data_IF_428382029819
#
_entry.id   IF_428382029819
#
_cell.length_a   1.000
_cell.length_b   1.000
_cell.length_c   1.000
_cell.angle_alpha   90.00
_cell.angle_beta   90.00
_cell.angle_gamma   90.00
#
_symmetry.space_group_name_H-M   'P 1'
#
loop_
_entity.id
_entity.type
_entity.pdbx_description
1 polymer ?
#
# COMPACT_ATOMS: atom_id res chain seq x y z
N UNK A 1 2.19 15.37 -0.86
CA UNK A 1 2.73 14.45 -2.06
C UNK A 1 3.21 15.36 -2.60
N UNK A 2 4.10 14.25 -3.51
CA UNK A 2 5.50 14.41 -4.37
C UNK A 2 4.82 15.06 -5.83
N UNK A 3 5.08 15.46 -6.74
CA UNK A 3 4.53 15.69 -8.17
C UNK A 3 4.30 14.85 -8.99
N UNK A 4 5.57 13.70 -8.74
CA UNK A 4 5.97 12.70 -9.68
C UNK A 4 4.51 11.66 -9.07
N UNK A 5 4.84 11.20 -7.76
CA UNK A 5 3.40 10.32 -6.83
C UNK A 5 1.82 10.97 -7.59
N UNK A 6 2.04 12.48 -7.66
CA UNK A 6 0.44 12.60 -7.91
C UNK A 6 -0.03 12.71 -9.55
N UNK A 7 1.16 12.79 -10.23
CA UNK A 7 1.11 12.16 -11.92
C UNK A 7 0.84 10.96 -12.21
N UNK A 8 0.97 9.43 -10.94
CA UNK A 8 1.36 8.29 -11.31
C UNK A 8 -0.30 7.99 -11.19
N UNK A 9 -0.92 8.41 -9.38
CA UNK A 9 -1.92 8.32 -8.75
C UNK A 9 -2.80 8.98 -9.91
N UNK A 10 -3.08 10.15 -10.51
CA UNK A 10 -4.07 10.91 -11.57
C UNK A 10 -4.26 10.19 -12.56
N UNK A 11 -3.06 9.30 -12.84
CA UNK A 11 -2.69 8.30 -14.05
C UNK A 11 -3.41 7.14 -13.84
N UNK A 12 -3.56 6.49 -13.09
CA UNK A 12 -3.84 5.62 -12.49
C UNK A 12 -5.59 5.85 -12.26
N UNK A 13 -5.68 6.51 -11.80
CA UNK A 13 -7.58 7.10 -11.66
C UNK A 13 -8.17 7.37 -13.08
N UNK A 14 -7.43 8.33 -13.71
CA UNK A 14 -7.72 8.51 -15.39
C UNK A 14 -7.94 6.86 -16.05
N UNK A 15 -7.15 6.14 -15.59
CA UNK A 15 -7.39 4.51 -16.58
C UNK A 15 -8.07 3.97 -16.20
N UNK A 16 -8.56 4.33 -14.41
CA UNK A 16 -9.77 3.25 -13.97
C UNK A 16 -11.16 4.05 -14.81
N UNK A 17 -11.45 5.57 -14.50
CA UNK A 17 -12.51 6.12 -15.15
C UNK A 17 -12.76 5.60 -16.45
N UNK A 18 -11.55 5.65 -16.64
CA UNK A 18 -11.66 5.12 -18.82
C UNK A 18 -12.27 3.83 -18.82
N UNK A 19 -11.67 2.66 -17.92
CA UNK A 19 -11.61 1.16 -18.25
C UNK A 19 -13.07 0.86 -17.24
N UNK A 20 -13.78 1.64 -16.78
CA UNK A 20 -14.98 1.37 -15.70
C UNK A 20 -16.21 2.37 -17.00
N UNK A 21 -15.67 3.05 -17.33
CA UNK A 21 -16.63 4.09 -18.49
C UNK A 21 -17.97 4.64 -17.25
N UNK A 22 -17.66 5.12 -16.11
CA UNK A 22 -18.69 5.64 -14.81
C UNK A 22 -18.99 6.52 -15.42
N UNK A 23 -18.78 7.90 -15.94
CA UNK A 23 -19.28 9.19 -16.75
C UNK A 23 -20.56 8.31 -17.95
N UNK A 24 -19.74 7.84 -18.68
CA UNK A 24 -20.98 7.72 -19.55
C UNK A 24 -22.39 6.08 -18.68
N UNK A 25 -21.54 5.59 -17.88
CA UNK A 25 -23.01 4.57 -17.51
C UNK A 25 -23.86 5.54 -16.33
N UNK A 26 -23.12 6.36 -15.51
CA UNK A 26 -23.97 6.83 -14.88
C UNK A 26 -25.03 7.74 -15.64
N UNK A 27 -24.40 8.76 -16.91
CA UNK A 27 -25.74 9.21 -17.77
C UNK A 27 -26.72 8.21 -18.16
N UNK A 28 -26.01 6.83 -18.47
CA UNK A 28 -27.47 6.35 -19.10
C UNK A 28 -28.32 5.62 -18.16
N UNK A 29 -27.53 5.65 -16.45
CA UNK A 29 -28.24 5.60 -15.31
C UNK A 29 -29.60 7.08 -15.22
N UNK A 30 -29.04 8.08 -15.53
CA UNK A 30 -29.99 8.87 -15.78
C UNK A 30 -31.18 9.24 -16.33
N UNK A 31 -30.63 9.22 -17.98
CA UNK A 31 -31.15 9.14 -18.97
C UNK A 31 -32.90 8.07 -19.03
N UNK A 32 -32.40 6.59 -18.51
CA UNK A 32 -33.11 5.53 -17.90
C UNK A 32 -33.89 6.32 -16.82
N UNK A 33 -33.84 6.58 -15.60
CA UNK A 33 -34.78 7.11 -14.53
C UNK A 33 -35.58 8.28 -15.18
N UNK A 34 -35.23 8.99 -15.99
CA UNK A 34 -36.16 9.97 -16.14
C UNK A 34 -36.92 9.59 -17.01
N UNK A 35 -36.74 8.85 -18.10
CA UNK A 35 -37.88 7.66 -19.05
C UNK A 35 -38.36 7.45 -18.21
N UNK A 36 -38.00 6.55 -17.10
CA UNK A 36 -38.59 5.81 -16.25
C UNK A 36 -40.20 6.48 -15.21
N UNK A 37 -39.56 8.13 -14.95
CA UNK A 37 -40.65 9.09 -14.18
C UNK A 37 -41.32 9.46 -15.52
N UNK A 38 -41.17 9.86 -16.52
CA UNK A 38 -41.79 10.45 -17.35
C UNK A 38 -42.95 9.54 -18.04
N UNK A 39 -42.47 7.74 -17.77
CA UNK A 39 -43.71 6.86 -18.22
C UNK A 39 -43.56 5.48 -17.53
N UNK A 40 -44.09 5.93 -16.74
CA UNK A 40 -43.97 4.84 -15.20
C UNK A 40 -44.46 3.55 -15.24
N UNK A 41 -45.86 3.67 -16.50
CA UNK A 41 -46.30 2.54 -16.95
C UNK A 41 -45.62 1.46 -17.84
N UNK A 42 -44.61 1.42 -18.56
CA UNK A 42 -43.81 1.28 -19.59
C UNK A 42 -42.66 0.30 -18.95
N UNK A 43 -42.93 -1.16 -18.33
CA UNK A 43 -41.92 -2.02 -17.85
C UNK A 43 -40.48 -2.17 -18.50
N UNK A 44 -40.20 -1.61 -19.73
CA UNK A 44 -38.97 -1.66 -20.32
C UNK A 44 -38.01 -0.51 -20.30
N UNK A 45 -38.77 0.33 -19.29
CA UNK A 45 -38.07 1.79 -18.69
C UNK A 45 -37.20 0.91 -17.79
N UNK A 46 -37.90 0.54 -17.13
CA UNK A 46 -37.18 -0.07 -15.33
C UNK A 46 -36.28 -1.09 -15.85
N UNK A 47 -36.59 -2.03 -16.60
CA UNK A 47 -35.76 -3.04 -17.18
C UNK A 47 -33.64 -2.40 -17.21
N UNK A 48 -34.68 -1.46 -18.23
CA UNK A 48 -32.97 -0.45 -18.42
C UNK A 48 -32.54 -0.14 -17.98
N UNK A 49 -33.10 0.26 -16.82
CA UNK A 49 -32.84 1.40 -15.38
C UNK A 49 -31.68 0.30 -15.09
N UNK A 50 -32.36 -0.99 -14.27
CA UNK A 50 -31.85 -1.89 -13.61
C UNK A 50 -30.69 -2.47 -14.83
N UNK A 51 -30.53 -2.97 -15.74
CA UNK A 51 -29.54 -3.54 -16.47
C UNK A 51 -28.23 -2.19 -16.35
N UNK A 52 -28.52 -0.83 -16.48
CA UNK A 52 -27.67 0.01 -16.36
C UNK A 52 -26.61 0.32 -15.48
N UNK A 53 -27.84 -0.34 -14.13
CA UNK A 53 -27.29 0.11 -13.10
C UNK A 53 -26.39 -1.29 -12.35
N UNK A 54 -26.96 -2.53 -12.48
CA UNK A 54 -26.00 -3.81 -12.49
C UNK A 54 -24.52 -3.51 -13.76
N UNK A 55 -25.01 -3.03 -14.79
CA UNK A 55 -23.55 -3.14 -15.77
C UNK A 55 -22.82 -2.07 -14.64
N UNK A 56 -23.40 -1.16 -14.25
CA UNK A 56 -22.16 -0.33 -13.42
C UNK A 56 -21.60 -1.15 -12.20
N UNK A 57 -22.37 -1.65 -11.64
CA UNK A 57 -21.86 -2.28 -10.56
C UNK A 57 -20.81 -3.90 -10.63
N UNK A 58 -21.04 -4.29 -11.98
CA UNK A 58 -19.93 -5.41 -12.36
C UNK A 58 -18.65 -4.53 -12.58
N UNK A 59 -18.75 -3.19 -13.55
CA UNK A 59 -17.89 -2.50 -13.70
C UNK A 59 -16.94 -2.13 -12.45
N UNK A 60 -17.42 -1.52 -11.84
CA UNK A 60 -17.38 -0.97 -10.36
C UNK A 60 -16.38 -2.19 -8.90
N UNK A 61 -16.69 -3.82 -9.50
CA UNK A 61 -16.46 -4.91 -8.80
C UNK A 61 -15.51 -4.91 -8.77
N UNK A 62 -14.66 -5.13 -8.13
CA UNK A 62 -12.86 -5.51 -8.23
C UNK A 62 -12.06 -4.03 -8.98
N UNK A 63 -12.37 -3.44 -8.74
CA UNK A 63 -11.69 -2.14 -9.23
C UNK A 63 -10.37 -2.17 -8.59
N UNK A 64 -9.27 -1.48 -9.23
CA UNK A 64 -7.71 -1.91 -8.19
C UNK A 64 -7.69 -0.53 -7.44
N UNK A 65 -8.63 0.85 -7.71
CA UNK A 65 -8.30 1.74 -6.68
C UNK A 65 -9.07 1.01 -5.09
N UNK A 66 -9.62 -0.07 -5.07
CA UNK A 66 -9.76 -0.82 -3.99
C UNK A 66 -8.70 -0.95 -3.04
N UNK A 67 -7.74 -1.58 -4.10
CA UNK A 67 -6.60 -1.82 -3.47
C UNK A 67 -6.03 -1.28 -3.77
N UNK A 68 -5.44 -0.25 -3.66
CA UNK A 68 -4.43 0.97 -3.27
C UNK A 68 -3.87 1.07 -2.07
N UNK A 69 -2.76 1.09 -1.59
CA UNK A 69 -1.87 1.02 -0.74
C UNK A 69 -2.68 2.39 0.17
N UNK A 70 -2.45 2.57 1.16
CA UNK A 70 -3.19 3.77 2.19
C UNK A 70 -2.41 5.36 1.75
N UNK A 71 -1.11 4.98 1.25
CA UNK A 71 -0.56 6.80 1.05
C UNK A 71 -1.60 6.92 -0.47
N UNK A 72 -1.58 5.85 -1.12
CA UNK A 72 -2.59 6.44 -2.12
C UNK A 72 -4.13 6.98 -2.60
N UNK A 73 -5.03 6.20 -1.10
CA UNK A 73 -5.81 6.44 -0.80
C UNK A 73 -5.90 7.91 0.04
N UNK A 74 -4.87 8.07 1.39
CA UNK A 74 -4.83 10.04 1.01
C UNK A 74 -4.64 10.80 0.23
N UNK A 75 -4.21 10.02 -0.50
CA UNK A 75 -3.89 11.68 -1.89
C UNK A 75 -5.01 11.47 -2.33
N UNK A 76 -6.02 10.59 -2.48
CA UNK A 76 -6.91 10.56 -3.29
C UNK A 76 -8.54 11.38 -2.16
N UNK A 77 -8.05 11.01 -1.42
CA UNK A 77 -8.95 11.54 0.03
C UNK A 77 -8.13 13.61 -0.39
N UNK A 78 -6.99 14.35 0.13
CA UNK A 78 -6.58 15.28 -0.27
C UNK A 78 -7.12 15.92 -1.76
N UNK A 79 -6.84 14.95 -2.47
CA UNK A 79 -7.61 15.43 -4.17
C UNK A 79 -9.16 15.72 -3.90
N UNK A 80 -9.97 15.39 -3.08
CA UNK A 80 -11.46 15.22 -3.04
C UNK A 80 -11.92 14.33 -3.72
N UNK A 81 -11.76 13.60 -4.24
CA UNK A 81 -11.97 12.80 -5.76
C UNK A 81 -12.30 11.22 -5.01
N UNK A 82 -11.62 10.66 -3.54
CA UNK A 82 -12.28 9.66 -2.75
C UNK A 82 -13.54 8.55 -3.31
N UNK A 83 -14.47 9.33 -3.14
CA UNK A 83 -16.08 9.15 -3.69
C UNK A 83 -16.47 8.59 -4.69
N UNK A 84 -15.21 8.92 -5.94
CA UNK A 84 -15.90 8.90 -7.15
C UNK A 84 -14.96 7.51 -7.94
N UNK A 85 -14.37 6.38 -7.08
CA UNK A 85 -13.98 5.16 -7.44
C UNK A 85 -14.33 4.04 -6.10
N UNK A 86 -14.10 3.13 -7.24
CA UNK A 86 -15.09 1.54 -6.68
C UNK A 86 -16.24 1.47 -5.65
N UNK A 87 -15.46 0.88 -4.69
CA UNK A 87 -17.03 0.51 -3.59
C UNK A 87 -17.21 1.91 -3.26
N UNK A 88 -16.30 3.02 -3.15
CA UNK A 88 -17.39 4.32 -2.99
C UNK A 88 -18.26 5.18 -3.88
N UNK A 89 -18.14 5.16 -4.99
CA UNK A 89 -18.86 5.19 -5.67
C UNK A 89 -19.80 3.91 -5.99
N UNK A 90 -19.84 3.14 -5.84
CA UNK A 90 -21.46 2.01 -5.98
C UNK A 90 -22.18 2.10 -4.59
N UNK A 91 -21.28 2.39 -3.15
CA UNK A 91 -22.27 2.75 -2.02
C UNK A 91 -23.05 3.71 -2.57
N UNK A 92 -21.98 4.76 -2.89
CA UNK A 92 -23.08 6.15 -3.17
C UNK A 92 -24.22 6.35 -4.05
N UNK A 93 -24.04 5.40 -5.12
CA UNK A 93 -25.29 5.33 -5.94
C UNK A 93 -26.31 4.46 -5.45
N UNK A 94 -26.32 3.61 -4.47
CA UNK A 94 -26.84 2.77 -3.98
C UNK A 94 -27.86 3.25 -3.06
N UNK A 95 -27.15 4.35 -1.92
CA UNK A 95 -27.47 5.56 -0.88
C UNK A 95 -28.98 6.42 -1.99
N UNK A 96 -28.54 6.67 -2.81
CA UNK A 96 -29.24 7.21 -3.88
C UNK A 96 -30.71 7.18 -3.48
N UNK A 97 -30.68 5.89 -4.16
CA UNK A 97 -31.95 5.06 -4.50
C UNK A 97 -32.50 4.30 -3.16
N UNK A 98 -31.72 4.20 -2.20
CA UNK A 98 -32.46 3.43 -0.85
C UNK A 98 -33.39 4.85 0.04
N UNK A 99 -32.27 5.66 -0.29
CA UNK A 99 -32.96 6.98 0.25
C UNK A 99 -34.44 7.36 -0.44
N UNK A 100 -34.12 7.44 -1.44
CA UNK A 100 -35.21 7.88 -2.56
C UNK A 100 -36.48 7.03 -3.19
N UNK A 101 -36.68 5.84 -2.28
CA UNK A 101 -37.96 4.98 -2.84
C UNK A 101 -38.75 5.36 -3.06
N UNK A 102 -39.39 6.33 -2.23
CA UNK A 102 -41.01 7.23 -2.53
C UNK A 102 -40.88 8.57 -3.57
N UNK A 103 -39.71 8.89 -3.79
CA UNK A 103 -39.52 10.07 -4.29
C UNK A 103 -38.31 10.08 -5.80
N UNK A 104 -38.76 9.12 -6.91
CA UNK A 104 -37.57 8.56 -8.14
C UNK A 104 -37.39 10.25 -8.53
N UNK A 105 -38.12 11.31 -8.89
CA UNK A 105 -37.64 12.89 -9.11
C UNK A 105 -36.24 13.33 -8.36
N UNK A 106 -36.24 12.99 -7.10
CA UNK A 106 -34.97 13.11 -6.22
C UNK A 106 -34.03 12.55 -6.40
N UNK A 107 -34.53 11.51 -6.56
CA UNK A 107 -33.10 10.02 -7.20
C UNK A 107 -32.27 11.10 -8.17
N UNK A 108 -33.24 11.19 -9.47
CA UNK A 108 -32.87 11.62 -10.52
C UNK A 108 -32.12 13.13 -10.72
N UNK A 109 -32.48 13.87 -9.32
CA UNK A 109 -31.82 14.97 -9.27
C UNK A 109 -30.78 14.88 -8.59
N UNK A 110 -30.29 14.04 -7.58
CA UNK A 110 -28.95 13.50 -6.75
C UNK A 110 -28.23 12.63 -8.27
N UNK A 111 -28.75 11.83 -9.18
CA UNK A 111 -27.74 11.18 -10.17
C UNK A 111 -27.34 12.38 -11.15
N UNK A 112 -28.06 13.00 -11.02
CA UNK A 112 -27.48 14.40 -12.26
C UNK A 112 -26.32 14.69 -11.68
N UNK A 113 -26.37 15.18 -10.15
CA UNK A 113 -25.42 16.07 -9.77
C UNK A 113 -23.86 15.02 -9.60
N UNK A 114 -24.36 13.36 -9.12
CA UNK A 114 -23.36 12.80 -9.14
C UNK A 114 -22.20 12.51 -10.66
N UNK A 115 -23.67 12.51 -12.00
CA UNK A 115 -22.94 12.68 -12.87
C UNK A 115 -21.69 13.92 -13.41
N UNK A 116 -22.40 15.22 -12.66
CA UNK A 116 -21.30 16.30 -12.71
C UNK A 116 -20.38 16.22 -12.10
N UNK A 117 -20.24 15.94 -10.77
CA UNK A 117 -18.94 15.33 -10.33
C UNK A 117 -18.10 14.70 -10.88
N UNK A 118 -18.92 13.55 -11.61
CA UNK A 118 -18.15 12.58 -11.98
C UNK A 118 -17.11 13.27 -13.59
N UNK A 119 -17.99 13.91 -14.44
CA UNK A 119 -17.46 14.38 -15.55
C UNK A 119 -16.62 15.29 -15.11
N UNK A 120 -16.56 16.72 -14.03
CA UNK A 120 -15.94 17.38 -13.52
C UNK A 120 -14.23 16.66 -13.21
N UNK A 121 -14.43 15.57 -12.59
CA UNK A 121 -13.55 14.75 -12.05
C UNK A 121 -12.65 14.32 -13.30
N UNK A 122 -13.75 13.22 -14.15
CA UNK A 122 -12.56 12.73 -15.42
C UNK A 122 -12.16 14.49 -16.31
N UNK A 123 -12.54 15.15 -16.08
CA UNK A 123 -11.60 16.67 -17.12
C UNK A 123 -10.97 17.00 -16.25
N UNK A 124 -10.77 17.10 -15.23
CA UNK A 124 -9.97 17.77 -13.84
C UNK A 124 -8.22 17.03 -14.22
N UNK A 125 -8.61 15.87 -14.05
CA UNK A 125 -7.82 14.64 -13.98
C UNK A 125 -6.88 14.57 -15.36
N UNK A 126 -7.50 14.78 -16.05
CA UNK A 126 -7.17 14.60 -17.91
C UNK A 126 -6.56 15.94 -17.71
N UNK A 127 -6.44 17.35 -17.20
CA UNK A 127 -6.06 18.59 -17.23
C UNK A 127 -4.71 18.68 -16.49
N UNK A 128 -4.39 18.15 -15.05
CA UNK A 128 -3.87 17.87 -14.22
C UNK A 128 -2.76 16.60 -14.62
N UNK A 129 -3.12 15.59 -15.44
CA UNK A 129 -1.79 14.94 -16.29
C UNK A 129 -1.15 14.96 -17.71
N UNK A 130 -2.09 15.95 -18.05
CA UNK A 130 -1.64 16.73 -19.24
C UNK A 130 -0.65 18.26 -18.88
N UNK A 131 -1.25 19.14 -18.39
CA UNK A 131 -0.10 19.51 -17.25
C UNK A 131 1.12 19.11 -16.71
N UNK A 132 1.31 18.48 -16.44
CA UNK A 132 2.58 17.47 -15.87
C UNK A 132 3.00 16.71 -16.98
N UNK A 133 2.60 16.73 -17.47
CA UNK A 133 3.33 16.14 -19.07
C UNK A 133 3.27 17.21 -19.72
N UNK A 134 3.12 18.08 -19.85
CA UNK A 134 3.52 19.50 -20.02
C UNK A 134 4.90 20.32 -20.07
N UNK A 135 4.68 20.19 -18.62
CA UNK A 135 6.08 20.51 -17.87
C UNK A 135 7.16 19.11 -17.61
N UNK A 136 7.29 18.31 -18.15
CA UNK A 136 8.02 17.16 -18.09
C UNK A 136 8.39 16.38 -16.80
N UNK A 137 7.46 16.75 -16.15
CA UNK A 137 7.18 15.55 -14.72
C UNK A 137 6.71 14.61 -15.56
N UNK A 138 7.43 13.61 -15.79
CA UNK A 138 7.13 12.42 -16.36
C UNK A 138 6.66 11.48 -14.98
N UNK A 139 5.86 9.73 -15.57
CA UNK A 139 5.70 9.23 -14.87
C UNK A 139 7.07 8.08 -14.50
N UNK A 140 7.50 8.16 -13.05
CA UNK A 140 8.38 7.48 -12.71
C UNK A 140 8.15 5.72 -12.91
N UNK A 141 8.15 5.39 -14.06
CA UNK A 141 8.23 3.92 -14.42
C UNK A 141 9.52 3.14 -13.75
N UNK A 142 8.93 2.02 -13.25
CA UNK A 142 9.82 0.86 -13.19
C UNK A 142 10.38 0.17 -14.40
N UNK A 143 11.08 -0.02 -14.70
CA UNK A 143 11.78 -0.85 -16.07
C UNK A 143 11.53 -1.99 -15.74
N UNK A 144 11.35 -3.08 -16.94
CA UNK A 144 11.28 -4.77 -16.75
C UNK A 144 12.49 -5.00 -15.61
N UNK A 145 12.06 -6.05 -14.47
CA UNK A 145 12.82 -5.90 -13.81
C UNK A 145 13.34 -5.37 -12.66
N UNK A 146 12.92 -4.28 -12.64
CA UNK A 146 12.91 -3.25 -11.33
C UNK A 146 12.09 -3.77 -10.20
N UNK A 147 12.41 -3.28 -9.10
CA UNK A 147 12.13 -3.23 -7.96
C UNK A 147 12.23 -1.82 -7.02
N UNK A 148 11.25 -1.00 -6.54
CA UNK A 148 11.80 -0.12 -5.88
C UNK A 148 11.08 -0.67 -4.22
N UNK A 149 12.01 0.08 -3.63
CA UNK A 149 11.55 -0.01 -2.14
C UNK A 149 11.67 1.35 -1.53
N UNK A 150 10.31 2.22 -1.20
CA UNK A 150 10.21 3.30 -0.50
C UNK A 150 10.03 2.72 0.67
N UNK A 151 10.86 4.15 1.86
CA UNK A 151 10.89 4.66 3.20
C UNK A 151 10.25 5.35 3.45
N UNK A 152 9.31 6.01 4.42
CA UNK A 152 8.71 6.89 4.81
C UNK A 152 9.25 6.90 6.08
N UNK A 153 9.83 7.87 6.14
CA UNK A 153 10.40 8.69 7.92
C UNK A 153 9.41 9.27 8.45
N UNK A 154 8.98 9.41 9.72
CA UNK A 154 8.09 10.05 10.69
C UNK A 154 8.65 11.58 10.98
N UNK A 155 8.49 12.56 11.07
CA UNK A 155 9.26 13.83 11.47
C UNK A 155 9.33 14.11 12.30
N UNK A 156 8.50 13.44 13.21
CA UNK A 156 8.46 13.23 15.13
C UNK A 156 9.50 11.91 15.28
N UNK A 157 9.19 11.65 14.65
CA UNK A 157 11.07 10.51 15.01
C UNK A 157 12.34 11.12 14.51
N UNK A 158 12.53 11.60 14.06
CA UNK A 158 13.81 12.62 13.33
C UNK A 158 13.83 14.28 13.69
N UNK A 159 12.80 14.63 14.26
CA UNK A 159 12.17 15.89 14.93
C UNK A 159 12.59 17.13 13.77
N UNK A 160 11.96 16.83 12.68
CA UNK A 160 12.84 17.91 11.54
C UNK A 160 14.08 17.85 11.17
N UNK A 161 15.06 17.42 11.81
CA UNK A 161 16.19 17.59 12.15
C UNK A 161 17.42 17.29 10.79
N UNK A 162 17.30 17.81 10.16
CA UNK A 162 18.50 17.04 8.87
C UNK A 162 19.70 15.93 9.40
N UNK A 163 20.54 16.16 10.32
CA UNK A 163 21.50 15.02 10.85
C UNK A 163 20.45 14.12 11.44
N UNK A 164 19.74 14.29 11.92
CA UNK A 164 18.50 12.47 12.18
C UNK A 164 18.36 11.78 11.04
N UNK A 165 18.00 12.73 10.05
CA UNK A 165 17.39 12.25 9.09
C UNK A 165 18.60 11.48 8.47
N UNK A 166 19.77 12.20 8.35
CA UNK A 166 20.64 11.77 7.29
C UNK A 166 21.27 10.34 8.36
N UNK A 167 21.54 10.22 9.59
CA UNK A 167 21.76 9.19 10.82
C UNK A 167 20.93 8.39 10.19
N UNK A 168 19.38 7.98 10.04
CA UNK A 168 18.36 7.47 9.70
C UNK A 168 18.50 6.77 8.49
N UNK A 169 19.09 7.25 7.29
CA UNK A 169 19.42 6.95 6.22
C UNK A 169 20.62 6.03 6.23
N UNK A 170 21.34 6.40 7.06
CA UNK A 170 22.91 4.84 7.13
C UNK A 170 22.25 3.82 7.86
N UNK A 171 21.62 3.74 8.70
CA UNK A 171 20.97 2.91 9.57
C UNK A 171 19.72 1.48 8.58
N UNK A 172 19.00 2.82 7.34
CA UNK A 172 18.36 1.80 6.94
C UNK A 172 19.21 1.27 6.08
N UNK A 173 20.33 1.98 5.56
CA UNK A 173 21.27 1.66 4.35
C UNK A 173 21.77 -0.13 4.98
N UNK A 174 22.35 0.21 6.00
CA UNK A 174 23.21 -0.81 6.99
C UNK A 174 22.17 -2.03 6.81
N UNK A 175 20.52 -2.07 7.05
CA UNK A 175 19.86 -2.68 7.38
C UNK A 175 19.68 -3.52 6.29
N UNK A 176 19.64 -2.88 5.30
CA UNK A 176 18.95 -3.19 3.86
C UNK A 176 19.90 -3.92 2.97
N UNK A 177 21.37 -3.51 3.40
CA UNK A 177 22.52 -3.82 2.45
C UNK A 177 22.53 -6.01 3.03
N UNK A 178 22.25 -6.07 3.90
CA UNK A 178 21.81 -7.47 4.19
C UNK A 178 21.35 -8.27 3.30
N UNK A 179 19.84 -8.12 2.95
CA UNK A 179 19.38 -8.67 2.07
C UNK A 179 19.54 -9.07 0.65
N UNK A 180 20.23 -7.49 0.37
CA UNK A 180 21.34 -7.52 -1.23
C UNK A 180 22.05 -8.67 -1.17
N UNK A 181 22.90 -8.97 -0.20
CA UNK A 181 23.90 -10.10 -0.06
C UNK A 181 22.71 -11.77 0.04
N UNK A 182 22.57 -11.35 1.37
CA UNK A 182 20.94 -12.60 1.27
C UNK A 182 20.51 -13.14 0.28
N UNK A 183 20.11 -11.98 -0.82
CA UNK A 183 19.14 -12.57 -2.10
C UNK A 183 20.70 -12.90 -3.14
N UNK A 184 21.54 -12.16 -3.48
CA UNK A 184 21.97 -12.64 -4.57
C UNK A 184 23.80 -12.80 -4.47
N UNK A 185 24.32 -12.90 -2.75
CA UNK A 185 25.61 -13.58 -2.60
C UNK A 185 26.57 -11.99 -2.05
N UNK A 186 26.41 -11.32 -2.94
CA UNK A 186 27.49 -9.76 -2.72
C UNK A 186 26.42 -8.22 -2.11
N UNK A 187 27.03 -7.73 -1.22
CA UNK A 187 26.63 -6.65 -1.29
C UNK A 187 26.77 -5.96 -2.23
N UNK A 188 25.78 -5.05 -2.91
CA UNK A 188 25.46 -4.32 -3.93
C UNK A 188 25.00 -2.89 -3.28
N UNK A 189 26.01 -1.96 -3.35
CA UNK A 189 25.54 -0.54 -3.16
C UNK A 189 23.85 -0.53 -3.31
N UNK A 190 22.99 0.15 -2.36
CA UNK A 190 21.94 1.55 -2.66
C UNK A 190 21.60 2.53 -3.43
N UNK A 191 21.12 1.69 -4.89
CA UNK A 191 21.40 3.46 -5.80
C UNK A 191 19.80 3.89 -5.18
N UNK A 192 19.90 5.43 -4.95
CA UNK A 192 18.81 6.25 -4.52
C UNK A 192 17.79 6.68 -5.61
N UNK A 193 16.82 6.04 -6.19
CA UNK A 193 16.06 6.70 -7.27
C UNK A 193 15.39 7.82 -7.14
N UNK A 194 14.46 8.09 -5.50
CA UNK A 194 14.08 9.06 -5.51
C UNK A 194 14.15 9.55 -4.18
N UNK A 195 13.85 10.97 -3.95
CA UNK A 195 13.58 11.22 -2.23
C UNK A 195 12.17 12.34 -2.79
N UNK A 196 11.86 12.28 -1.59
CA UNK A 196 11.09 12.88 -0.85
C UNK A 196 10.87 13.76 0.09
N UNK A 197 11.52 15.26 -0.26
CA UNK A 197 11.34 16.15 1.07
C UNK A 197 9.52 16.62 1.62
N UNK A 198 8.60 16.40 1.00
CA UNK A 198 7.43 16.58 1.25
C UNK A 198 7.19 15.90 2.60
N UNK A 199 7.56 14.55 2.58
CA UNK A 199 7.16 13.37 3.44
C UNK A 199 8.17 12.87 3.83
N UNK A 200 9.76 13.36 4.20
CA UNK A 200 11.03 12.78 4.50
C UNK A 200 10.72 11.41 4.06
N UNK A 201 10.93 10.87 2.50
CA UNK A 201 10.83 9.88 1.87
C UNK A 201 12.01 9.18 1.13
N UNK A 202 12.34 8.04 0.97
CA UNK A 202 13.58 7.83 0.07
C UNK A 202 12.87 6.57 -0.74
N UNK A 203 13.44 6.33 -1.95
CA UNK A 203 13.03 5.68 -2.70
C UNK A 203 14.74 4.78 -3.49
N UNK A 204 14.47 3.20 -3.23
CA UNK A 204 15.77 2.40 -3.49
C UNK A 204 15.43 1.43 -4.83
N UNK A 205 16.30 1.71 -5.82
CA UNK A 205 16.21 0.92 -6.46
C UNK A 205 16.86 -0.43 -6.44
N UNK A 206 16.27 -1.47 -6.46
CA UNK A 206 16.72 -3.12 -6.52
C UNK A 206 16.14 -4.21 -7.91
N UNK A 207 16.50 -4.85 -7.58
CA UNK A 207 16.46 -6.17 -8.55
C UNK A 207 15.11 -7.26 -7.23
N UNK A 208 13.74 -7.65 -8.29
CA UNK A 208 13.23 -8.01 -8.24
C UNK A 208 13.48 -9.69 -6.74
N UNK A 209 14.84 -10.08 -6.67
CA UNK A 209 15.17 -11.02 -5.87
C UNK A 209 15.42 -10.54 -4.64
N UNK A 210 16.04 -9.29 -4.79
CA UNK A 210 15.70 -8.74 -3.29
C UNK A 210 14.76 -7.70 -2.74
N UNK A 211 13.70 -7.51 -3.44
CA UNK A 211 12.87 -7.06 -3.29
C UNK A 211 11.79 -7.50 -2.56
N UNK A 212 11.59 -9.12 -3.31
CA UNK A 212 11.32 -10.10 -2.72
C UNK A 212 11.30 -10.59 -1.02
N UNK A 213 12.49 -10.87 -0.85
CA UNK A 213 13.27 -11.17 0.67
C UNK A 213 12.96 -10.21 1.64
N UNK A 214 12.84 -8.71 0.80
CA UNK A 214 12.32 -7.78 2.17
C UNK A 214 10.84 -7.39 1.80
N UNK A 215 10.23 -7.98 1.26
CA UNK A 215 8.79 -8.09 1.06
C UNK A 215 8.00 -8.85 2.34
N UNK A 216 8.61 -9.87 2.38
CA UNK A 216 8.26 -11.32 3.09
C UNK A 216 9.05 -10.54 4.56
N UNK A 217 9.69 -10.35 4.84
CA UNK A 217 10.57 -10.08 6.26
C UNK A 217 9.07 -8.33 6.17
N UNK A 218 9.07 -7.65 5.63
CA UNK A 218 8.15 -6.67 5.87
C UNK A 218 6.60 -6.72 6.04
N UNK A 219 6.14 -7.93 5.62
CA UNK A 219 5.12 -8.55 5.83
C UNK A 219 4.53 -9.35 6.86
N UNK A 220 5.75 -10.09 7.11
CA UNK A 220 5.51 -10.61 8.53
C UNK A 220 5.61 -10.12 9.82
N UNK A 221 6.75 -9.02 9.75
CA UNK A 221 6.78 -8.08 10.54
C UNK A 221 5.72 -7.28 10.98
N UNK A 222 4.93 -6.26 9.71
CA UNK A 222 3.65 -6.18 9.77
C UNK A 222 2.39 -6.93 10.58
N UNK A 223 2.77 -8.11 10.14
CA UNK A 223 1.46 -9.04 10.86
C UNK A 223 1.73 -9.50 12.14
N UNK A 224 3.09 -10.17 12.23
CA UNK A 224 3.72 -9.61 13.82
C UNK A 224 2.93 -8.39 14.84
N UNK A 225 3.25 -7.25 14.53
CA UNK A 225 2.80 -5.90 15.07
C UNK A 225 1.36 -5.89 15.09
N UNK A 226 0.03 -6.24 14.23
CA UNK A 226 -1.03 -6.15 14.11
C UNK A 226 -1.73 -7.12 15.28
N UNK A 227 -1.01 -8.47 15.53
CA UNK A 227 -1.17 -9.31 16.56
C UNK A 227 -0.96 -8.53 17.58
N UNK A 228 -0.28 -8.30 17.94
CA UNK A 228 0.21 -7.26 19.37
C UNK A 228 -0.25 -5.99 19.49
N UNK A 229 -1.02 -5.13 18.55
CA UNK A 229 -1.83 -4.12 19.04
C UNK A 229 -2.92 -4.98 19.09
N UNK A 230 -3.66 -6.01 18.78
CA UNK A 230 -4.69 -6.52 18.82
C UNK A 230 -4.85 -7.13 20.33
N UNK A 231 -3.60 -7.58 21.04
CA UNK A 231 -3.09 -8.27 22.31
C UNK A 231 -3.29 -6.33 23.24
N UNK A 232 -3.14 -5.56 22.70
CA UNK A 232 -2.81 -4.49 23.36
C UNK A 232 -3.81 -3.76 23.50
N UNK A 233 -5.03 -3.60 22.47
CA UNK A 233 -6.35 -3.44 22.63
C UNK A 233 -7.46 -4.03 23.58
N UNK A 234 -7.43 -5.44 23.50
CA UNK A 234 -7.73 -6.55 24.40
C UNK A 234 -7.36 -6.45 25.79
N UNK A 235 -6.19 -5.86 26.06
CA UNK A 235 -5.62 -5.57 27.95
C UNK A 235 -6.57 -4.38 28.08
N UNK A 236 -6.45 -3.13 26.93
CA UNK A 236 -7.01 -1.75 27.67
C UNK A 236 -8.83 -2.50 27.47
N UNK A 237 -9.42 -2.90 26.79
CA UNK A 237 -10.79 -3.13 27.13
C UNK A 237 -11.15 -3.95 28.26
N UNK A 238 -10.10 -4.99 28.97
CA UNK A 238 -10.08 -5.59 30.09
C UNK A 238 -9.95 -4.29 30.95
N UNK A 239 -8.86 -3.53 31.08
CA UNK A 239 -8.66 -2.22 32.06
C UNK A 239 -9.84 -1.64 32.31
N UNK A 240 -10.62 -1.20 30.97
CA UNK A 240 -12.20 -0.61 31.20
C UNK A 240 -13.15 -1.56 31.82
N UNK A 241 -12.83 -2.78 32.01
CA UNK A 241 -13.99 -3.53 32.46
C UNK A 241 -13.46 -3.41 33.68
N UNK A 242 -12.89 -2.58 34.26
CA UNK A 242 -12.26 -2.32 35.58
C UNK A 242 -11.39 -3.90 36.26
N UNK A 243 -10.58 -4.14 35.58
CA UNK A 243 -9.90 -5.32 35.85
C UNK A 243 -8.46 -4.54 36.72
N UNK A 244 -7.46 -5.08 37.51
CA UNK A 244 -6.74 -3.99 37.91
C UNK A 244 -5.48 -4.24 36.95
N UNK A 245 -5.06 -3.30 36.54
CA UNK A 245 -3.41 -3.39 35.62
C UNK A 245 -2.49 -4.25 36.27
N UNK A 246 -2.21 -4.22 37.65
CA UNK A 246 -1.80 -5.64 38.51
C UNK A 246 -1.60 -6.68 38.17
N UNK A 247 -2.99 -7.02 37.84
CA UNK A 247 -3.31 -8.16 37.34
C UNK A 247 -2.65 -8.81 36.26
N UNK A 248 -2.73 -7.61 34.83
CA UNK A 248 -2.73 -7.77 33.55
C UNK A 248 -1.07 -7.54 32.87
N UNK A 249 0.04 -7.34 34.16
CA UNK A 249 0.90 -7.41 33.61
C UNK A 249 1.99 -8.55 32.82
N UNK A 250 1.35 -9.87 33.33
CA UNK A 250 1.73 -10.87 32.40
C UNK A 250 1.24 -10.77 30.97
N UNK A 251 0.29 -10.10 30.63
CA UNK A 251 -0.22 -10.12 29.60
C UNK A 251 1.23 -8.99 28.59
N UNK A 252 1.60 -8.25 29.32
CA UNK A 252 2.52 -7.40 28.23
C UNK A 252 4.07 -8.32 28.34
N UNK A 253 4.20 -9.12 29.12
CA UNK A 253 5.44 -9.79 29.44
C UNK A 253 5.57 -11.06 27.77
N UNK A 254 4.06 -11.14 28.71
CA UNK A 254 3.91 -12.44 27.35
C UNK A 254 4.01 -12.09 25.67
N UNK A 255 3.46 -10.80 25.84
CA UNK A 255 3.55 -10.02 24.40
C UNK A 255 5.07 -9.94 23.91
N UNK A 256 5.68 -9.21 25.04
CA UNK A 256 7.31 -9.04 24.83
C UNK A 256 7.96 -10.37 24.20
N UNK A 257 7.67 -10.99 25.15
CA UNK A 257 8.17 -12.50 24.48
C UNK A 257 8.26 -13.28 23.47
N UNK A 258 6.91 -12.83 22.87
CA UNK A 258 6.75 -13.68 21.46
C UNK A 258 7.75 -13.35 20.03
N UNK A 259 7.90 -12.27 20.63
CA UNK A 259 8.53 -10.91 19.47
C UNK A 259 9.99 -11.62 18.87
N UNK A 260 10.93 -11.96 20.11
CA UNK A 260 12.40 -12.26 19.27
C UNK A 260 12.06 -13.80 18.64
N UNK A 261 11.29 -14.94 19.71
CA UNK A 261 11.45 -16.14 18.47
C UNK A 261 10.98 -15.92 17.34
N UNK A 262 9.83 -15.08 17.13
CA UNK A 262 8.88 -14.75 15.56
C UNK A 262 10.04 -14.78 14.77
N UNK A 263 10.91 -13.27 15.50
CA UNK A 263 12.19 -12.66 13.96
C UNK A 263 13.30 -13.81 13.80
N UNK A 264 13.55 -14.97 15.09
CA UNK A 264 13.96 -15.53 14.76
C UNK A 264 13.93 -16.76 13.59
N UNK A 265 12.42 -17.08 14.03
CA UNK A 265 12.00 -17.92 12.91
C UNK A 265 12.30 -17.08 11.60
N UNK A 266 11.62 -16.38 11.36
CA UNK A 266 11.82 -15.59 10.25
C UNK A 266 13.15 -15.55 9.13
N UNK A 267 13.76 -15.12 10.21
CA UNK A 267 15.14 -14.93 9.94
C UNK A 267 15.73 -16.16 9.18
N UNK A 268 15.38 -17.55 9.54
CA UNK A 268 15.61 -19.24 9.41
C UNK A 268 14.78 -18.72 7.77
N UNK A 269 13.79 -18.75 8.35
CA UNK A 269 12.71 -18.80 6.89
C UNK A 269 13.48 -18.27 5.75
N UNK A 270 13.85 -16.77 5.94
CA UNK A 270 14.56 -16.12 4.68
C UNK A 270 15.90 -16.73 4.02
N UNK A 271 16.57 -17.08 5.17
CA UNK A 271 17.93 -18.09 5.28
C UNK A 271 17.72 -19.51 3.85
N UNK A 272 16.72 -20.02 4.68
CA UNK A 272 16.18 -21.08 3.82
C UNK A 272 15.82 -21.13 2.41
N UNK A 273 14.81 -19.76 2.25
CA UNK A 273 14.65 -19.45 0.78
C UNK A 273 15.50 -18.67 0.00
N UNK A 274 16.61 -17.87 0.57
CA UNK A 274 17.25 -17.38 -0.48
C UNK A 274 18.84 -17.67 0.12
N UNK A 275 19.14 -18.09 0.89
CA UNK A 275 20.51 -18.14 1.38
C UNK A 275 21.13 -19.56 0.41
N UNK A 276 20.85 -20.23 0.00
CA UNK A 276 21.11 -21.31 -0.49
C UNK A 276 22.66 -21.18 -1.38
N UNK A 277 23.11 -20.09 -2.14
CA UNK A 277 24.56 -19.86 -2.68
C UNK A 277 25.08 -19.52 -1.48
N UNK A 278 24.91 -19.13 -0.26
CA UNK A 278 26.10 -18.79 0.41
C UNK A 278 26.73 -20.04 0.76
N UNK A 279 28.29 -20.37 1.16
CA UNK A 279 29.24 -20.80 1.63
C UNK A 279 28.63 -21.19 3.16
N UNK A 280 29.09 -22.18 3.96
CA UNK A 280 28.55 -22.31 4.86
C UNK A 280 29.05 -21.75 6.05
N UNK A 281 30.29 -20.79 6.11
CA UNK A 281 31.06 -20.06 6.68
C UNK A 281 29.72 -18.68 6.88
N UNK A 282 29.83 -18.19 5.11
CA UNK A 282 29.08 -17.02 5.56
C UNK A 282 27.48 -16.91 5.65
N UNK A 283 27.32 -18.25 5.73
CA UNK A 283 25.55 -18.66 5.91
C UNK A 283 25.46 -17.97 7.45
N UNK A 284 26.14 -18.37 8.37
CA UNK A 284 26.24 -17.84 9.84
C UNK A 284 26.09 -16.42 9.94
N UNK A 285 27.33 -16.35 9.38
CA UNK A 285 27.29 -14.60 9.77
C UNK A 285 26.28 -13.52 9.13
N UNK A 286 25.59 -13.84 7.94
CA UNK A 286 24.54 -13.37 7.21
C UNK A 286 23.22 -13.69 8.07
N UNK A 287 22.80 -14.53 8.42
CA UNK A 287 21.55 -14.91 9.34
C UNK A 287 21.46 -14.25 10.46
N UNK A 288 23.29 -13.99 11.18
CA UNK A 288 23.33 -13.35 12.50
C UNK A 288 22.77 -11.74 11.84
N UNK A 289 23.26 -10.74 11.11
CA UNK A 289 23.14 -9.96 10.50
C UNK A 289 21.52 -9.78 10.29
N UNK A 290 21.06 -10.81 9.44
CA UNK A 290 19.61 -10.82 9.07
C UNK A 290 18.76 -10.56 10.36
N UNK A 291 18.90 -11.41 11.38
CA UNK A 291 18.52 -11.48 12.55
C UNK A 291 18.15 -10.03 12.91
N UNK A 292 19.80 -9.22 13.25
CA UNK A 292 19.55 -7.51 13.66
C UNK A 292 19.04 -6.82 12.78
N UNK A 293 19.26 -6.69 10.93
CA UNK A 293 18.36 -6.17 10.86
C UNK A 293 16.90 -6.50 10.31
N UNK A 294 16.22 -7.04 11.08
CA UNK A 294 15.02 -7.69 11.09
C UNK A 294 14.42 -6.90 12.39
N UNK A 295 15.08 -7.17 13.21
CA UNK A 295 14.73 -6.38 14.58
C UNK A 295 14.59 -4.72 14.57
N UNK A 296 15.80 -3.92 13.61
CA UNK A 296 15.89 -3.14 13.29
C UNK A 296 14.54 -2.46 12.11
N UNK A 297 14.05 -3.22 11.59
CA UNK A 297 12.96 -3.03 10.88
C UNK A 297 11.45 -3.16 11.58
N UNK A 298 12.07 -4.02 12.43
CA UNK A 298 10.20 -3.61 13.47
C UNK A 298 10.16 -2.87 13.86
N UNK A 299 11.21 -2.21 15.10
CA UNK A 299 11.61 -1.04 15.44
C UNK A 299 11.11 0.18 14.75
N UNK A 300 11.30 0.49 13.60
CA UNK A 300 11.27 1.83 12.88
C UNK A 300 9.20 1.09 12.49
N UNK A 301 9.04 0.38 12.08
CA UNK A 301 7.66 -0.16 11.63
C UNK A 301 6.87 0.37 13.02
N UNK A 302 7.65 -0.35 14.42
CA UNK A 302 6.41 -0.04 15.39
C UNK A 302 7.11 1.77 16.00
N UNK A 303 8.16 2.42 15.44
CA UNK A 303 7.98 4.10 15.65
C UNK A 303 7.17 4.83 14.26
N UNK A 304 6.67 4.18 13.22
CA UNK A 304 5.73 4.84 12.55
C UNK A 304 6.21 4.77 10.77
N UNK A 305 7.39 4.09 10.79
CA UNK A 305 8.24 4.54 9.43
C UNK A 305 7.00 3.46 7.88
N UNK A 306 6.59 3.73 7.06
CA UNK A 306 5.92 2.71 6.49
C UNK A 306 6.91 2.60 5.60
N UNK A 307 6.89 1.29 4.81
CA UNK A 307 8.22 0.54 4.13
C UNK A 307 7.01 0.11 2.44
N UNK A 308 6.85 0.30 1.74
CA UNK A 308 6.47 0.69 0.58
C UNK A 308 6.71 -0.14 -0.67
N UNK A 309 6.80 -1.48 -1.27
CA UNK A 309 7.40 -2.13 -2.61
C UNK A 309 6.48 -2.09 -3.33
N UNK A 310 7.12 -1.57 -4.62
CA UNK A 310 6.91 -2.06 -6.07
C UNK A 310 7.57 -2.47 -7.03
N UNK A 311 7.04 -2.76 -8.14
CA UNK A 311 7.20 -3.86 -8.99
C UNK A 311 7.18 -3.55 -10.53
N UNK A 312 7.90 -3.93 -11.40
CA UNK A 312 7.41 -3.19 -12.58
C UNK A 312 6.28 -4.46 -13.04
N UNK A 313 5.50 -3.70 -13.87
CA UNK A 313 4.24 -4.66 -14.41
C UNK A 313 4.79 -5.30 -15.30
N UNK A 314 4.56 -6.55 -15.53
CA UNK A 314 5.12 -7.45 -17.35
C UNK A 314 4.84 -6.61 -18.40
N UNK A 315 6.03 -6.48 -19.42
CA UNK A 315 5.36 -6.31 -20.74
C UNK A 315 4.41 -6.59 -21.39
N UNK A 316 3.26 -6.13 -21.48
CA UNK A 316 2.21 -6.89 -21.82
C UNK A 316 2.88 -7.46 -23.85
N UNK A 317 2.98 -9.14 -23.76
CA UNK A 317 3.27 -9.42 -25.45
C UNK A 317 4.71 -9.50 -25.67
N UNK A 318 5.76 -9.76 -24.63
CA UNK A 318 7.14 -10.22 -24.74
C UNK A 318 6.84 -11.42 -24.43
N UNK A 319 6.91 -12.48 -25.25
CA UNK A 319 7.08 -14.08 -24.79
C UNK A 319 8.85 -14.06 -24.38
N UNK A 320 8.91 -13.86 -23.12
CA UNK A 320 10.27 -14.07 -22.32
C UNK A 320 10.54 -15.59 -22.71
N UNK A 321 11.54 -15.99 -23.35
CA UNK A 321 11.78 -17.59 -23.62
C UNK A 321 11.45 -18.14 -22.25
N UNK A 322 10.94 -19.42 -21.97
CA UNK A 322 10.72 -20.28 -21.19
C UNK A 322 12.23 -20.61 -20.35
N UNK A 323 12.66 -19.84 -19.57
CA UNK A 323 14.63 -20.05 -18.90
C UNK A 323 13.51 -19.93 -17.74
N UNK A 324 14.18 -20.87 -16.21
CA UNK A 324 14.76 -20.67 -15.19
C UNK A 324 15.33 -19.70 -14.85
N UNK A 325 15.43 -18.52 -15.46
CA UNK A 325 15.69 -17.42 -14.75
C UNK A 325 14.34 -16.41 -14.70
N UNK A 326 13.36 -16.75 -15.82
CA UNK A 326 12.32 -16.27 -16.15
C UNK A 326 11.43 -16.72 -15.03
N UNK A 327 11.43 -17.75 -15.02
CA UNK A 327 10.55 -18.46 -13.67
C UNK A 327 10.48 -17.70 -12.79
N UNK A 328 12.08 -17.97 -12.17
CA UNK A 328 12.57 -17.13 -11.04
C UNK A 328 12.34 -15.85 -10.59
N UNK A 329 12.24 -14.70 -11.26
CA UNK A 329 11.99 -13.70 -11.37
C UNK A 329 10.77 -13.18 -11.19
N UNK A 330 9.55 -14.16 -12.14
CA UNK A 330 8.25 -13.80 -12.12
C UNK A 330 8.03 -14.47 -10.44
N UNK A 331 7.99 -15.55 -10.29
CA UNK A 331 8.00 -15.63 -8.62
C UNK A 331 8.25 -14.24 -7.65
N UNK A 332 9.48 -13.99 -7.57
CA UNK A 332 9.92 -13.04 -7.16
C UNK A 332 9.03 -11.41 -7.29
N UNK A 333 8.47 -11.59 -8.33
CA UNK A 333 7.48 -10.14 -8.62
C UNK A 333 6.26 -10.34 -7.82
N UNK A 334 5.55 -11.60 -8.14
CA UNK A 334 4.49 -12.32 -7.60
C UNK A 334 4.07 -12.04 -5.89
N UNK A 335 5.64 -12.69 -5.60
CA UNK A 335 5.98 -12.20 -4.29
C UNK A 335 5.33 -11.15 -3.62
N UNK A 336 6.27 -10.51 -4.19
CA UNK A 336 6.26 -8.76 -3.81
C UNK A 336 4.60 -7.92 -3.97
N UNK A 337 4.22 -8.45 -5.37
CA UNK A 337 2.87 -7.90 -5.25
C UNK A 337 1.78 -9.12 -4.12
N UNK A 338 1.80 -9.50 -3.71
CA UNK A 338 1.58 -10.31 -2.82
C UNK A 338 1.52 -9.67 -1.10
N UNK A 339 2.46 -9.89 -1.05
CA UNK A 339 2.88 -9.32 0.21
C UNK A 339 3.03 -7.44 0.49
N UNK A 340 3.04 -6.97 -0.95
CA UNK A 340 3.09 -5.76 -0.31
C UNK A 340 1.14 -5.02 -0.39
N UNK A 341 0.42 -5.91 -0.71
CA UNK A 341 -1.20 -5.61 -0.34
C UNK A 341 -1.67 -6.27 0.93
N UNK A 342 -0.34 -6.65 1.30
CA UNK A 342 -0.87 -7.42 3.21
C UNK A 342 -0.06 -6.00 3.72
N UNK A 343 1.07 -5.46 3.40
CA UNK A 343 1.79 -4.55 4.09
C UNK A 343 0.64 -2.77 3.68
N UNK A 344 -0.70 -3.07 4.91
CA UNK A 344 -1.30 -2.15 4.92
C UNK A 344 -0.64 -1.11 5.77
N UNK A 345 -0.62 0.17 5.54
CA UNK A 345 -0.78 1.57 6.57
C UNK A 345 -1.13 0.79 7.88
N UNK A 346 0.44 1.46 8.81
CA UNK A 346 -0.29 0.64 10.11
C UNK A 346 -0.44 2.16 10.82
N UNK A 347 -2.03 2.79 10.87
CA UNK A 347 -2.57 3.97 11.83
C UNK A 347 -1.53 3.81 12.86
N UNK A 348 -0.48 4.82 13.41
CA UNK A 348 -0.16 4.58 14.54
C UNK A 348 -1.46 5.16 15.66
N UNK A 349 -1.84 4.43 16.43
CA UNK A 349 -2.35 4.90 17.78
C UNK A 349 -1.77 4.27 19.07
N UNK A 350 -0.20 5.58 20.06
CA UNK A 350 -0.26 5.09 20.54
C UNK A 350 1.28 5.52 21.20
N UNK A 351 1.86 4.68 21.97
CA UNK A 351 3.16 4.63 22.05
C UNK A 351 3.39 3.01 21.77
N UNK A 352 5.23 2.86 21.44
CA UNK A 352 5.40 1.76 20.76
C UNK A 352 5.14 0.59 21.81
N UNK A 353 5.24 -0.47 20.72
CA UNK A 353 4.56 -2.07 21.47
C UNK A 353 5.22 -2.82 20.66
N UNK A 354 6.37 -2.66 20.20
CA UNK A 354 8.02 -3.52 19.95
C UNK A 354 8.57 -2.81 20.84
N UNK A 355 8.69 -3.06 22.06
CA UNK A 355 9.62 -2.71 23.30
C UNK A 355 11.53 -3.77 22.98
N UNK A 356 11.92 -3.56 22.11
CA UNK A 356 13.09 -4.30 21.34
C UNK A 356 14.47 -3.59 21.77
N UNK A 357 15.19 -3.98 22.28
CA UNK A 357 16.27 -3.81 22.97
C UNK A 357 17.34 -3.64 21.63
N UNK A 358 17.16 -2.40 20.74
CA UNK A 358 18.95 -2.20 19.90
C UNK A 358 19.80 -2.02 20.75
N UNK A 359 20.68 -3.32 19.85
CA UNK A 359 22.07 -3.03 20.44
C UNK A 359 22.50 -1.93 20.30
N UNK A 360 22.89 -1.24 21.36
CA UNK A 360 23.58 0.13 20.51
C UNK A 360 25.06 -0.29 21.04
N UNK A 361 25.50 -0.91 20.34
CA UNK A 361 26.78 -1.46 19.98
C UNK A 361 27.23 0.02 19.53
N UNK A 362 27.70 1.10 20.02
CA UNK A 362 28.63 2.39 19.10
C UNK A 362 28.31 3.67 19.54
N UNK A 363 27.34 4.13 20.40
CA UNK A 363 27.39 5.77 20.33
C UNK A 363 28.56 6.17 21.96
N UNK A 364 29.21 4.79 22.56
CA UNK A 364 30.16 5.49 23.43
C UNK A 364 31.37 5.41 22.86
N UNK A 365 31.92 5.83 21.54
CA UNK A 365 33.67 6.69 21.57
C UNK A 365 33.75 8.18 20.80
#
# INVERSE_FOLDING_TARGET
MNTTKLHIIAKALKKEMARVESVSLINQAVQALQNQINQPQQPNHQQQLSNHLTNLYNRLEGSPVDGFSPAWRDAMEELGVSGEFGKKLEARVRSIFERNQITPQTALEEMKDLHEDLSGTETQLSALVGGLEYFGVGEDKLEINECEVGIVIPRSYVKDNLKGFGLELIEIEKSLLVFSELATGQREPLEIRQISSSELSVFLDYIPEIGASIAIAVERIVALYKQLLEIKKLKKELVSNEVPEDKLAGIEEHAASIVSPKLDELANELMEKFGDHLDSSRRNEVATEVRHSLNKIANRIDRGFNIELRVSEQAQGEEEEETKDADSKEAARQQIRESASSIEYLDQVGEPVLFLPENNDETQK
#
